data_IF_148607384725
#
_entry.id   IF_148607384725
#
_cell.length_a   1.000
_cell.length_b   1.000
_cell.length_c   1.000
_cell.angle_alpha   90.00
_cell.angle_beta   90.00
_cell.angle_gamma   90.00
#
_symmetry.space_group_name_H-M   'P 1'
#
loop_
_entity.id
_entity.type
_entity.pdbx_description
1 polymer ?
#
# COMPACT_ATOMS: atom_id res chain seq x y z
N UNK A 1 -6.87 -4.07 37.97
CA UNK A 1 -6.45 -5.11 36.85
C UNK A 1 -7.46 -4.93 35.49
N UNK A 2 -6.76 -4.03 35.04
CA UNK A 2 -6.90 -3.81 33.65
C UNK A 2 -7.03 -4.95 32.50
N UNK A 3 -7.50 -5.72 32.33
CA UNK A 3 -7.94 -6.96 31.09
C UNK A 3 -7.96 -5.60 29.71
N UNK A 4 -6.84 -5.72 29.16
CA UNK A 4 -6.54 -5.45 27.36
C UNK A 4 -7.32 -6.43 27.05
N UNK A 5 -8.41 -6.49 26.65
CA UNK A 5 -9.11 -7.09 25.86
C UNK A 5 -8.75 -6.95 24.19
N UNK A 6 -7.87 -7.51 23.81
CA UNK A 6 -7.07 -7.21 22.61
C UNK A 6 -8.29 -7.20 21.67
N UNK A 7 -8.77 -6.38 20.76
CA UNK A 7 -10.02 -6.33 19.97
C UNK A 7 -9.62 -7.73 18.92
N UNK A 8 -10.78 -8.36 18.74
CA UNK A 8 -10.90 -9.84 17.86
C UNK A 8 -10.07 -9.20 16.17
N UNK A 9 -10.31 -8.02 15.81
CA UNK A 9 -9.79 -7.25 14.90
C UNK A 9 -8.32 -7.08 14.87
N UNK A 10 -8.08 -6.83 16.01
CA UNK A 10 -6.34 -6.36 15.81
C UNK A 10 -5.31 -7.72 16.43
N UNK A 11 -6.63 -8.81 16.45
CA UNK A 11 -5.39 -10.12 16.63
C UNK A 11 -5.63 -10.78 14.97
N UNK A 12 -6.71 -10.69 14.17
CA UNK A 12 -6.65 -11.15 13.17
C UNK A 12 -6.12 -10.07 11.87
N UNK A 13 -5.92 -9.00 12.35
CA UNK A 13 -4.77 -7.84 11.43
C UNK A 13 -3.21 -8.73 11.78
N UNK A 14 -3.20 -9.27 13.27
CA UNK A 14 -1.61 -9.61 13.77
C UNK A 14 -1.49 -11.09 12.81
N UNK A 15 -2.96 -11.98 12.57
CA UNK A 15 -2.37 -12.76 11.76
C UNK A 15 -2.75 -12.79 10.31
N UNK A 16 -3.00 -11.85 9.62
CA UNK A 16 -3.24 -11.51 8.40
C UNK A 16 -1.88 -10.75 7.98
N UNK A 17 -0.77 -10.31 8.68
CA UNK A 17 0.25 -10.13 7.87
C UNK A 17 1.26 -11.02 7.65
N UNK A 18 1.01 -11.69 7.79
CA UNK A 18 1.96 -13.01 7.33
C UNK A 18 1.87 -13.48 5.86
N UNK A 19 0.45 -12.82 5.57
CA UNK A 19 -0.24 -12.73 4.44
C UNK A 19 -0.66 -11.68 3.37
N UNK A 20 0.00 -10.63 3.90
CA UNK A 20 -0.23 -9.43 3.48
C UNK A 20 0.72 -9.65 1.89
N UNK A 21 2.16 -9.45 2.14
CA UNK A 21 2.36 -9.36 0.68
C UNK A 21 2.33 -10.18 -0.18
N UNK A 22 1.66 -11.50 -0.09
CA UNK A 22 1.09 -12.71 -1.25
C UNK A 22 -0.32 -12.02 -1.25
N UNK A 23 -1.16 -11.88 -0.54
CA UNK A 23 -2.45 -10.91 -1.35
C UNK A 23 -2.27 -9.64 -2.14
N UNK A 24 -1.41 -8.47 -1.53
CA UNK A 24 -1.39 -7.13 -1.96
C UNK A 24 -0.63 -7.66 -3.58
N UNK A 25 0.32 -8.63 -3.92
CA UNK A 25 1.37 -9.00 -5.23
C UNK A 25 -0.20 -9.70 -6.07
N UNK A 26 -0.61 -10.53 -5.61
CA UNK A 26 -2.30 -11.34 -5.60
C UNK A 26 -3.21 -10.17 -6.25
N UNK A 27 -3.56 -9.44 -5.80
CA UNK A 27 -4.32 -7.61 -6.20
C UNK A 27 -4.00 -7.27 -7.28
N UNK A 28 -2.73 -6.81 -7.50
CA UNK A 28 -1.93 -6.03 -8.31
C UNK A 28 -1.85 -6.95 -9.42
N UNK A 29 -1.49 -8.32 -9.65
CA UNK A 29 -1.95 -9.30 -10.68
C UNK A 29 -3.48 -9.34 -11.11
N UNK A 30 -3.71 -8.56 -10.74
CA UNK A 30 -5.64 -8.86 -10.89
C UNK A 30 -6.28 -10.03 -10.33
N UNK A 31 -5.85 -10.69 -9.42
CA UNK A 31 -6.41 -11.96 -9.38
C UNK A 31 -8.04 -11.64 -8.85
N UNK A 32 -9.15 -12.41 -8.67
CA UNK A 32 -10.06 -11.89 -8.13
C UNK A 32 -10.63 -12.23 -6.56
N UNK A 33 -11.22 -11.60 -6.01
CA UNK A 33 -10.74 -11.50 -4.64
C UNK A 33 -11.54 -13.09 -4.14
N UNK A 34 -12.17 -13.81 -4.71
CA UNK A 34 -12.88 -15.11 -4.90
C UNK A 34 -11.41 -16.34 -4.83
N UNK A 35 -10.58 -15.96 -5.72
CA UNK A 35 -8.84 -16.59 -5.60
C UNK A 35 -8.42 -16.63 -4.79
N UNK A 36 -7.98 -15.26 -4.60
CA UNK A 36 -7.42 -14.80 -3.10
C UNK A 36 -8.34 -15.41 -1.67
N UNK A 37 -9.48 -15.62 -1.08
CA UNK A 37 -9.88 -15.98 -0.02
C UNK A 37 -9.22 -17.53 -0.42
N UNK A 38 -9.74 -18.19 -1.78
CA UNK A 38 -8.90 -19.69 -1.52
C UNK A 38 -7.72 -19.58 -1.13
N UNK A 39 -6.78 -18.82 -1.45
CA UNK A 39 -5.37 -19.06 -1.02
C UNK A 39 -5.38 -19.05 0.01
N UNK A 40 -5.96 -17.90 0.72
CA UNK A 40 -5.78 -17.84 2.15
C UNK A 40 -6.29 -18.98 3.18
N UNK A 41 -7.76 -19.65 2.85
CA UNK A 41 -7.91 -20.53 3.34
C UNK A 41 -7.20 -21.78 3.13
N UNK A 42 -6.76 -21.92 2.05
CA UNK A 42 -5.34 -23.24 2.21
C UNK A 42 -4.41 -22.93 2.67
N UNK A 43 -4.01 -21.51 3.38
CA UNK A 43 -2.75 -21.15 4.24
C UNK A 43 -3.13 -20.95 5.17
N UNK A 44 -4.43 -21.82 5.73
CA UNK A 44 -5.43 -22.02 7.24
C UNK A 44 -6.08 -20.36 7.90
N UNK A 45 -5.95 -19.14 7.00
CA UNK A 45 -6.73 -18.04 6.95
C UNK A 45 -7.92 -18.39 6.75
N UNK A 46 -9.30 -18.34 7.19
CA UNK A 46 -10.64 -18.26 6.52
C UNK A 46 -11.50 -17.05 6.59
N UNK A 47 -11.22 -15.99 5.78
CA UNK A 47 -11.76 -14.43 5.57
C UNK A 47 -13.20 -14.33 5.00
N UNK A 48 -14.24 -13.79 5.47
CA UNK A 48 -14.95 -13.11 4.54
C UNK A 48 -14.75 -12.19 3.61
N UNK A 49 -15.17 -11.96 2.09
CA UNK A 49 -14.64 -10.76 1.33
C UNK A 49 -14.56 -9.42 1.73
N UNK A 50 -15.67 -9.04 2.58
CA UNK A 50 -15.78 -7.93 3.57
C UNK A 50 -14.54 -7.47 4.70
N UNK A 51 -13.90 -8.47 5.28
CA UNK A 51 -13.35 -8.47 6.44
C UNK A 51 -11.78 -8.63 5.37
N UNK A 52 -11.13 -8.99 4.47
CA UNK A 52 -10.06 -8.52 3.73
C UNK A 52 -10.26 -7.82 3.38
N UNK A 53 -10.84 -6.95 2.46
CA UNK A 53 -10.85 -5.91 2.38
C UNK A 53 -10.80 -4.52 3.69
N UNK A 54 -11.09 -5.23 4.62
CA UNK A 54 -10.85 -4.47 6.00
C UNK A 54 -9.54 -4.21 6.46
N UNK A 55 -8.78 -5.77 6.45
CA UNK A 55 -7.59 -5.66 7.06
C UNK A 55 -6.81 -5.43 6.04
N UNK A 56 -7.08 -5.59 4.55
CA UNK A 56 -6.10 -4.65 3.53
C UNK A 56 -5.89 -3.30 3.73
N UNK A 57 -7.27 -2.80 3.98
CA UNK A 57 -6.63 -1.64 4.42
C UNK A 57 -6.35 -1.04 4.94
N UNK A 58 -6.54 -1.46 6.62
CA UNK A 58 -5.63 -1.83 8.28
C UNK A 58 -4.08 -1.68 8.20
N UNK A 59 -3.75 -2.78 7.11
CA UNK A 59 -2.69 -3.16 6.74
C UNK A 59 -2.01 -1.91 5.98
N UNK A 60 -2.30 -1.55 5.00
CA UNK A 60 -1.99 -0.18 3.79
C UNK A 60 -1.64 0.86 4.95
N UNK A 61 -3.04 1.37 5.83
CA UNK A 61 -2.74 2.41 6.67
C UNK A 61 -1.42 2.06 7.85
N UNK A 62 -0.98 0.77 8.12
CA UNK A 62 -0.33 0.90 9.12
C UNK A 62 1.22 0.28 8.93
N UNK A 63 0.88 -0.08 7.80
CA UNK A 63 2.93 -0.50 7.04
C UNK A 63 2.87 -0.18 6.13
N UNK A 64 2.33 0.80 4.90
CA UNK A 64 2.27 1.59 4.09
C UNK A 64 1.97 0.50 2.55
N UNK A 65 1.57 0.83 1.58
CA UNK A 65 1.46 0.09 0.34
C UNK A 65 2.78 -0.87 -0.02
N UNK A 66 2.60 -1.81 0.47
CA UNK A 66 4.47 -2.95 -0.35
C UNK A 66 4.37 -2.64 -1.43
N UNK A 67 5.93 -2.73 -1.48
CA UNK A 67 6.45 -2.55 -3.07
C UNK A 67 6.03 -3.84 -3.74
N UNK A 68 6.10 -3.81 -5.31
CA UNK A 68 6.11 -4.45 -6.06
C UNK A 68 7.59 -5.00 -6.39
N UNK A 69 8.04 -6.16 -5.48
CA UNK A 69 9.55 -6.76 -6.24
C UNK A 69 9.66 -6.93 -7.48
N UNK A 70 8.72 -7.20 -8.58
CA UNK A 70 8.23 -7.91 -9.90
C UNK A 70 8.63 -6.39 -10.42
N UNK A 71 8.07 -4.89 -9.98
CA UNK A 71 7.90 -4.03 -10.86
C UNK A 71 8.18 -2.94 -10.36
N UNK A 72 8.98 -3.03 -9.06
CA UNK A 72 9.13 -1.78 -7.85
C UNK A 72 8.07 -0.56 -7.67
N UNK A 73 6.77 -0.81 -8.26
CA UNK A 73 5.57 0.09 -8.31
C UNK A 73 5.11 -0.17 -6.55
N UNK A 74 4.51 0.12 -5.65
CA UNK A 74 3.67 0.53 -4.78
C UNK A 74 2.56 -0.45 -5.17
N UNK A 75 2.23 -1.38 -4.85
CA UNK A 75 0.65 -2.14 -4.46
C UNK A 75 -0.43 -1.55 -4.54
N UNK A 76 -0.66 -0.47 -5.06
CA UNK A 76 -1.61 0.89 -4.62
C UNK A 76 -3.21 0.21 -5.35
N UNK A 77 -3.77 -0.25 -4.41
CA UNK A 77 -4.88 -0.89 -5.19
C UNK A 77 -5.29 0.84 -5.86
N UNK A 78 -5.93 1.17 -6.91
CA UNK A 78 -6.68 2.14 -7.89
C UNK A 78 -7.45 3.05 -7.46
N UNK A 79 -7.76 2.70 -5.79
CA UNK A 79 -8.72 3.45 -4.67
C UNK A 79 -8.43 4.93 -4.54
N UNK A 80 -6.71 4.96 -4.51
CA UNK A 80 -6.07 6.35 -4.13
C UNK A 80 -6.21 7.32 -5.09
N UNK A 81 -5.62 6.82 -6.47
CA UNK A 81 -5.51 8.51 -7.12
C UNK A 81 -6.30 9.15 -6.69
N UNK A 82 -7.34 9.49 -6.23
CA UNK A 82 -8.27 10.57 -6.45
C UNK A 82 -7.57 11.37 -5.08
N UNK A 83 -6.95 10.92 -4.53
CA UNK A 83 -5.94 12.04 -3.08
C UNK A 83 -4.57 12.01 -3.41
N UNK A 84 -3.90 11.99 -4.13
CA UNK A 84 -2.57 12.56 -4.87
C UNK A 84 -2.48 13.57 -5.63
N UNK A 85 -3.80 14.33 -5.69
CA UNK A 85 -3.31 15.67 -7.03
C UNK A 85 -3.30 16.98 -6.09
N UNK A 86 -2.84 16.61 -4.71
CA UNK A 86 -2.65 17.90 -3.84
C UNK A 86 -1.17 17.82 -3.28
N UNK A 87 -0.28 18.59 -3.48
CA UNK A 87 1.03 19.02 -3.38
C UNK A 87 2.34 17.70 -3.41
N UNK A 88 2.96 17.86 -4.23
CA UNK A 88 4.32 18.32 -4.43
C UNK A 88 4.69 19.05 -5.66
N UNK A 89 5.33 20.63 -5.53
CA UNK A 89 5.87 20.57 -7.16
C UNK A 89 7.55 20.47 -6.89
N UNK A 90 7.85 19.30 -7.89
CA UNK A 90 8.79 18.61 -7.60
C UNK A 90 9.60 18.64 -9.41
N UNK A 91 10.04 19.17 -10.12
CA UNK A 91 11.81 20.24 -9.24
C UNK A 91 12.47 20.81 -10.11
N UNK A 92 13.46 21.26 -10.06
CA UNK A 92 14.56 21.59 -11.15
C UNK A 92 14.52 22.06 -12.46
N UNK A 93 14.15 22.83 -13.46
CA UNK A 93 14.64 22.08 -14.98
C UNK A 93 16.11 22.63 -14.56
N UNK A 94 17.53 21.66 -14.83
CA UNK A 94 19.24 21.66 -14.11
C UNK A 94 19.11 22.37 -15.86
N UNK A 95 19.98 23.60 -16.02
CA UNK A 95 21.19 23.81 -16.76
C UNK A 95 20.75 24.94 -18.07
N UNK A 96 21.32 25.89 -18.06
CA UNK A 96 22.33 26.47 -18.53
C UNK A 96 23.51 27.82 -18.22
N UNK A 97 24.38 26.82 -18.28
CA UNK A 97 26.05 27.90 -18.05
C UNK A 97 25.77 28.52 -19.30
N UNK A 98 25.71 30.32 -19.11
CA UNK A 98 26.34 31.34 -19.69
C UNK A 98 26.33 32.36 -18.53
N UNK A 99 27.51 32.66 -18.11
CA UNK A 99 28.44 33.62 -18.44
C UNK A 99 28.12 35.07 -19.11
N UNK A 100 28.00 36.20 -18.77
CA UNK A 100 29.25 37.09 -18.09
C UNK A 100 28.39 38.52 -17.95
N UNK A 101 29.03 39.06 -17.20
CA UNK A 101 29.29 40.19 -16.60
C UNK A 101 29.11 41.38 -16.81
N UNK A 102 28.28 42.28 -15.86
CA UNK A 102 28.42 43.67 -16.37
C UNK A 102 27.35 44.58 -17.47
N UNK A 103 26.93 45.57 -16.96
CA UNK A 103 27.64 46.99 -16.73
C UNK A 103 26.01 47.64 -15.79
N UNK A 104 26.96 48.29 -15.14
CA UNK A 104 26.40 49.17 -14.42
C UNK A 104 27.43 50.61 -14.23
N UNK A 105 26.46 51.61 -15.36
CA UNK A 105 26.30 53.64 -14.96
C UNK A 105 25.21 53.90 -15.83
#
# INVERSE_FOLDING_TARGET
>A
MQTTAVDPFQLKLQEFRVFYPAVATARHKGMKTKQILKLLTEGGLKLYPALLEKLMTAMEQAEGTPSCELCGQPLRSWATELALDNERPSGPASNSVDEIIASHV
#
